data_IF_201410348282
#
_entry.id   IF_201410348282
#
_cell.length_a   1.000
_cell.length_b   1.000
_cell.length_c   1.000
_cell.angle_alpha   90.00
_cell.angle_beta   90.00
_cell.angle_gamma   90.00
#
_symmetry.space_group_name_H-M   'P 1'
#
loop_
_entity.id
_entity.type
_entity.pdbx_description
1 polymer ?
#
# COMPACT_ATOMS: atom_id res chain seq x y z
N UNK A 1 -26.01 23.35 -18.10
CA UNK A 1 -25.30 22.82 -17.18
C UNK A 1 -24.88 21.52 -17.41
N UNK A 2 -23.85 20.75 -18.18
CA UNK A 2 -23.84 19.13 -17.84
C UNK A 2 -23.31 18.93 -16.65
N UNK A 3 -24.17 18.35 -15.82
CA UNK A 3 -23.98 18.03 -14.49
C UNK A 3 -22.97 16.71 -14.65
N UNK A 4 -21.61 17.12 -13.95
CA UNK A 4 -20.17 16.24 -13.88
C UNK A 4 -20.55 15.28 -12.89
N UNK A 5 -20.85 14.03 -12.79
CA UNK A 5 -21.00 12.90 -11.57
C UNK A 5 -19.22 12.73 -11.65
N UNK A 6 -18.50 12.33 -12.88
CA UNK A 6 -17.25 12.09 -12.51
C UNK A 6 -17.01 12.91 -13.86
N UNK A 7 -15.19 13.06 -13.42
CA UNK A 7 -14.33 13.39 -14.43
C UNK A 7 -13.22 12.21 -14.70
N UNK A 8 -13.30 11.78 -15.97
CA UNK A 8 -12.19 10.98 -16.53
C UNK A 8 -10.74 11.71 -16.60
N UNK A 9 -10.05 10.82 -16.53
CA UNK A 9 -8.48 11.36 -16.90
C UNK A 9 -7.73 10.67 -17.82
N UNK A 10 -6.76 10.80 -18.13
CA UNK A 10 -6.17 9.95 -19.42
C UNK A 10 -4.47 9.65 -18.74
N UNK A 11 -4.11 8.59 -18.16
CA UNK A 11 -2.65 8.55 -17.89
C UNK A 11 -1.76 7.54 -19.15
N UNK A 12 -0.73 7.98 -19.85
CA UNK A 12 0.00 6.83 -20.62
C UNK A 12 0.45 5.56 -19.69
N UNK A 13 0.42 4.39 -20.06
CA UNK A 13 0.56 3.20 -19.53
C UNK A 13 2.59 3.41 -19.66
N UNK A 14 3.17 2.86 -18.53
CA UNK A 14 4.45 3.37 -18.53
C UNK A 14 5.37 2.92 -20.09
N UNK A 15 4.84 1.27 -20.06
CA UNK A 15 5.62 0.71 -21.18
C UNK A 15 4.95 0.98 -22.72
N UNK A 16 4.11 2.34 -22.93
CA UNK A 16 4.25 2.74 -24.30
C UNK A 16 2.66 2.08 -24.85
N UNK A 17 2.19 0.96 -24.15
CA UNK A 17 1.12 -0.05 -25.10
C UNK A 17 0.34 0.39 -24.54
N UNK A 18 -0.44 1.23 -24.07
CA UNK A 18 -1.49 1.99 -23.53
C UNK A 18 -1.88 3.71 -22.88
N UNK A 19 -2.94 3.65 -22.75
CA UNK A 19 -3.89 5.11 -22.00
C UNK A 19 -4.88 4.42 -21.17
N UNK A 20 -4.06 4.27 -19.80
CA UNK A 20 -5.40 4.20 -18.74
C UNK A 20 -6.52 5.25 -18.54
N UNK A 21 -7.96 4.68 -18.39
CA UNK A 21 -9.07 5.92 -17.65
C UNK A 21 -9.06 5.54 -16.23
N UNK A 22 -8.69 7.01 -15.72
CA UNK A 22 -9.54 6.74 -14.20
C UNK A 22 -10.58 8.13 -14.56
N UNK A 23 -11.40 7.23 -13.44
CA UNK A 23 -12.72 8.08 -12.70
C UNK A 23 -12.31 8.70 -11.77
N UNK A 24 -12.72 9.69 -11.51
CA UNK A 24 -12.53 10.40 -10.11
C UNK A 24 -14.03 11.40 -10.15
N UNK A 25 -14.54 11.45 -8.57
CA UNK A 25 -15.92 11.71 -8.03
C UNK A 25 -15.68 13.24 -8.41
N UNK A 26 -16.92 13.88 -9.06
CA UNK A 26 -17.23 15.16 -8.80
C UNK A 26 -18.10 15.32 -8.09
N UNK A 27 -18.33 16.94 -7.34
CA UNK A 27 -19.23 17.50 -6.59
C UNK A 27 -20.61 16.70 -6.60
N UNK A 28 -21.30 16.64 -8.06
CA UNK A 28 -22.34 16.10 -8.37
C UNK A 28 -22.45 14.73 -7.96
N UNK A 29 -21.33 13.99 -8.22
CA UNK A 29 -21.34 12.54 -7.59
C UNK A 29 -21.13 12.67 -6.38
N UNK A 30 -20.33 13.62 -5.21
CA UNK A 30 -20.75 13.82 -3.96
C UNK A 30 -22.17 13.79 -3.66
N UNK A 31 -22.63 14.67 -3.88
CA UNK A 31 -24.21 14.96 -3.31
C UNK A 31 -25.02 13.91 -3.82
N UNK A 32 -25.08 13.13 -4.74
CA UNK A 32 -25.76 11.85 -5.08
C UNK A 32 -25.47 10.69 -4.08
N UNK A 33 -24.13 10.43 -3.42
CA UNK A 33 -23.85 10.13 -2.54
C UNK A 33 -24.30 10.05 -0.95
N UNK A 34 -24.28 11.35 -0.92
CA UNK A 34 -25.24 11.72 0.50
C UNK A 34 -26.10 11.83 0.54
N UNK A 35 -27.22 12.14 -0.77
CA UNK A 35 -28.83 12.10 -0.77
C UNK A 35 -28.95 10.65 -1.03
N UNK A 36 -28.31 9.60 -0.50
CA UNK A 36 -28.29 7.98 -0.74
C UNK A 36 -27.45 7.66 0.50
N UNK A 37 -27.66 8.58 1.76
CA UNK A 37 -26.87 8.18 2.84
C UNK A 37 -25.79 7.74 2.81
N UNK A 38 -24.67 7.50 2.11
CA UNK A 38 -23.19 7.49 2.02
C UNK A 38 -22.44 8.76 2.06
N UNK A 39 -21.28 8.81 3.16
CA UNK A 39 -20.60 9.95 3.49
C UNK A 39 -19.84 9.75 2.51
N UNK A 40 -19.29 10.97 2.12
CA UNK A 40 -18.07 11.15 0.90
C UNK A 40 -17.32 12.35 1.20
N UNK A 41 -15.82 11.61 1.86
CA UNK A 41 -15.29 13.27 2.01
C UNK A 41 -14.62 14.14 0.59
N UNK A 42 -15.03 13.37 -0.21
CA UNK A 42 -14.47 14.44 -1.30
C UNK A 42 -14.73 16.25 -1.28
N UNK A 43 -13.21 16.47 -1.69
CA UNK A 43 -12.58 17.71 -2.01
C UNK A 43 -12.56 18.12 -3.46
N UNK A 44 -13.10 19.48 -3.81
CA UNK A 44 -12.13 19.77 -5.31
C UNK A 44 -10.90 19.76 -5.60
N UNK A 45 -10.03 20.26 -4.37
CA UNK A 45 -9.01 19.76 -4.45
C UNK A 45 -8.34 18.38 -4.76
N UNK A 46 -9.31 17.19 -5.05
CA UNK A 46 -9.07 15.59 -4.92
C UNK A 46 -8.80 15.50 -6.64
N UNK A 47 -9.05 16.19 -7.43
CA UNK A 47 -9.30 16.17 -8.66
C UNK A 47 -7.47 16.99 -9.58
N UNK A 48 -6.96 17.81 -8.85
CA UNK A 48 -5.87 18.46 -9.19
C UNK A 48 -4.87 17.69 -8.48
N UNK A 49 -4.45 16.83 -7.81
CA UNK A 49 -3.75 16.15 -7.61
C UNK A 49 -2.90 15.83 -8.47
N UNK A 50 -1.48 15.81 -8.28
CA UNK A 50 -0.52 15.04 -8.95
C UNK A 50 -0.59 13.61 -9.34
N UNK A 51 -0.16 13.55 -10.83
CA UNK A 51 -0.43 12.02 -11.14
C UNK A 51 0.20 10.74 -10.30
N UNK A 52 1.29 10.86 -9.73
CA UNK A 52 1.94 10.42 -8.71
C UNK A 52 0.57 9.49 -7.89
N UNK A 53 0.45 11.15 -6.96
CA UNK A 53 -0.68 10.58 -6.06
C UNK A 53 -1.59 10.07 -6.52
N UNK A 54 -2.21 10.89 -7.36
CA UNK A 54 -3.44 9.48 -8.17
C UNK A 54 -3.02 7.77 -8.15
N UNK A 55 -1.79 7.59 -9.19
CA UNK A 55 -1.18 6.49 -9.22
C UNK A 55 -1.20 5.45 -7.72
N UNK A 56 -0.81 5.97 -6.88
CA UNK A 56 -0.59 5.53 -5.55
C UNK A 56 -1.78 5.18 -4.99
N UNK A 57 -2.68 6.45 -5.09
CA UNK A 57 -4.33 6.04 -4.35
C UNK A 57 -4.65 4.48 -5.16
N UNK A 58 -4.63 4.72 -6.43
CA UNK A 58 -5.27 4.00 -7.52
C UNK A 58 -5.00 2.14 -7.09
N UNK A 59 -3.66 2.30 -6.79
CA UNK A 59 -2.69 0.93 -6.63
C UNK A 59 -3.29 0.08 -5.48
N UNK A 60 -3.41 1.16 -4.30
CA UNK A 60 -4.05 0.84 -2.60
C UNK A 60 -5.40 0.43 -2.79
N UNK A 61 -6.32 1.35 -3.42
CA UNK A 61 -7.84 0.58 -3.86
C UNK A 61 -7.56 -0.56 -4.30
N UNK A 62 -7.14 -0.49 -5.61
CA UNK A 62 -7.13 -2.01 -6.42
C UNK A 62 -6.68 -3.01 -5.24
N UNK A 63 -6.08 -2.54 -4.71
CA UNK A 63 -5.44 -4.14 -3.34
C UNK A 63 -6.60 -4.40 -2.78
N UNK A 64 -6.95 -3.19 -2.21
CA UNK A 64 -8.25 -2.72 -1.02
C UNK A 64 -9.09 -3.95 -1.59
N UNK A 65 -9.56 -3.48 -2.76
CA UNK A 65 -11.03 -4.21 -3.35
C UNK A 65 -10.26 -6.22 -3.73
N UNK A 66 -9.33 -5.89 -3.88
CA UNK A 66 -8.71 -7.10 -4.31
C UNK A 66 -8.72 -8.40 -2.88
N UNK A 67 -8.40 -7.85 -1.56
CA UNK A 67 -8.65 -8.05 -0.62
C UNK A 67 -10.13 -8.39 -0.12
N UNK A 68 -11.00 -7.04 0.06
CA UNK A 68 -12.35 -7.40 0.05
C UNK A 68 -13.16 -8.56 -0.59
N UNK A 69 -12.65 -8.61 -1.96
CA UNK A 69 -13.18 -9.62 -2.60
C UNK A 69 -12.75 -11.11 -2.92
N UNK A 70 -11.70 -11.19 -2.39
CA UNK A 70 -10.69 -12.48 -2.64
C UNK A 70 -10.63 -13.17 -1.60
N UNK A 71 -10.26 -12.49 0.07
CA UNK A 71 -9.80 -13.09 0.87
C UNK A 71 -11.09 -13.45 2.05
N UNK A 72 -11.72 -14.59 2.05
CA UNK A 72 -12.12 -15.02 3.42
C UNK A 72 -12.77 -14.35 4.49
N UNK A 73 -11.28 -14.29 5.39
CA UNK A 73 -10.91 -13.43 6.63
C UNK A 73 -10.79 -12.05 6.83
N UNK A 74 -11.37 -11.42 5.47
CA UNK A 74 -11.41 -9.61 5.38
C UNK A 74 -12.17 -9.56 6.84
N UNK A 75 -11.44 -8.40 7.17
CA UNK A 75 -12.57 -7.88 8.64
C UNK A 75 -13.01 -6.17 8.24
N UNK A 76 -11.99 -5.88 7.91
CA UNK A 76 -11.94 -4.21 7.58
C UNK A 76 -10.86 -3.78 7.14
N UNK A 77 -10.60 -2.18 6.89
CA UNK A 77 -10.00 -1.42 6.38
C UNK A 77 -9.76 -0.40 6.86
N UNK A 78 -8.76 0.60 6.53
CA UNK A 78 -8.51 1.77 6.83
C UNK A 78 -7.63 2.81 6.00
N UNK A 79 -8.14 3.80 5.29
CA UNK A 79 -7.15 4.25 4.65
C UNK A 79 -6.25 5.35 4.92
N UNK A 80 -5.32 5.58 4.82
CA UNK A 80 -4.27 6.24 5.00
C UNK A 80 -3.86 6.07 6.86
N UNK A 81 -3.95 5.38 7.27
CA UNK A 81 -3.44 4.84 8.72
C UNK A 81 -2.56 6.01 9.43
N UNK A 82 -3.32 6.54 10.06
CA UNK A 82 -1.65 7.60 11.53
C UNK A 82 -1.17 6.11 11.62
N UNK A 83 0.34 6.82 11.20
CA UNK A 83 1.51 5.72 11.75
C UNK A 83 2.68 6.81 12.89
N UNK A 84 2.80 6.27 14.33
CA UNK A 84 3.52 7.58 14.68
C UNK A 84 5.33 6.74 14.81
N UNK A 85 6.35 7.51 14.00
CA UNK A 85 7.72 7.06 14.53
C UNK A 85 7.78 8.05 15.83
N UNK A 86 8.03 7.03 16.92
CA UNK A 86 7.76 8.00 18.26
C UNK A 86 9.27 8.89 18.47
N UNK A 87 10.71 8.16 17.81
CA UNK A 87 11.93 8.69 18.54
C UNK A 87 12.28 10.12 17.13
N UNK A 88 11.30 9.70 16.07
CA UNK A 88 11.60 11.33 15.12
C UNK A 88 10.28 12.31 15.53
N UNK A 89 9.38 11.85 16.72
CA UNK A 89 8.09 12.45 17.07
C UNK A 89 7.10 13.04 15.21
N UNK A 90 7.06 12.08 14.89
CA UNK A 90 6.47 11.82 13.64
C UNK A 90 5.14 10.95 13.12
N UNK A 91 4.65 12.22 12.91
CA UNK A 91 2.89 11.04 12.46
C UNK A 91 3.27 11.22 11.05
N UNK A 92 3.03 10.14 10.71
CA UNK A 92 2.98 9.69 8.98
C UNK A 92 1.92 8.74 8.44
N UNK A 93 1.81 8.67 6.90
CA UNK A 93 0.28 7.87 6.94
C UNK A 93 0.75 6.49 6.13
N UNK A 94 0.66 5.89 5.88
CA UNK A 94 0.42 4.69 5.00
C UNK A 94 -0.19 4.86 3.59
N UNK A 95 0.06 4.95 2.62
CA UNK A 95 -0.60 5.43 0.86
C UNK A 95 -0.81 4.56 0.62
N UNK A 96 -0.89 2.82 0.87
CA UNK A 96 -1.73 1.71 0.35
C UNK A 96 -3.44 1.41 1.07
N UNK A 97 -2.76 2.70 2.66
CA UNK A 97 -3.95 1.72 3.72
C UNK A 97 -3.77 0.67 4.54
N UNK A 98 -4.84 0.16 5.27
CA UNK A 98 -4.61 -0.44 6.19
C UNK A 98 -5.74 -1.93 6.28
N UNK A 99 -5.49 -3.28 6.21
CA UNK A 99 -6.28 -4.09 6.38
C UNK A 99 -6.17 -5.04 6.98
N UNK A 100 -6.96 -5.01 7.67
CA UNK A 100 -7.40 -6.22 8.87
C UNK A 100 -7.83 -7.58 8.57
N UNK A 101 -7.39 -8.31 8.68
CA UNK A 101 -7.42 -10.29 8.30
C UNK A 101 -7.85 -11.07 9.80
N UNK A 102 -9.07 -11.03 9.74
CA UNK A 102 -9.43 -12.14 10.78
C UNK A 102 -10.13 -13.43 10.78
N UNK A 103 -9.70 -14.50 11.13
CA UNK A 103 -10.16 -16.08 11.44
C UNK A 103 -10.19 -16.39 12.88
N UNK A 104 -11.14 -17.09 13.83
CA UNK A 104 -11.56 -17.03 14.92
C UNK A 104 -11.14 -15.92 15.70
N UNK A 105 -10.31 -16.35 16.33
CA UNK A 105 -9.66 -15.48 17.91
C UNK A 105 -8.32 -15.22 17.12
N UNK A 106 -7.76 -15.20 15.83
CA UNK A 106 -6.49 -14.64 14.98
C UNK A 106 -6.61 -13.72 14.29
N UNK A 107 -6.12 -12.62 14.38
CA UNK A 107 -6.56 -11.32 13.99
C UNK A 107 -4.72 -10.79 13.29
N UNK A 108 -4.62 -10.62 12.06
CA UNK A 108 -3.47 -9.73 11.41
C UNK A 108 -3.62 -8.19 10.79
N UNK A 109 -3.27 -7.54 10.91
CA UNK A 109 -2.78 -6.03 10.01
C UNK A 109 -1.93 -5.98 9.58
N UNK A 110 -2.27 -5.82 8.30
CA UNK A 110 -1.51 -5.29 7.42
C UNK A 110 -1.33 -3.93 6.93
N UNK A 111 -0.14 -2.91 7.00
CA UNK A 111 0.37 -2.08 6.65
C UNK A 111 0.82 -1.96 4.49
N UNK A 112 -0.11 -1.37 3.69
CA UNK A 112 0.39 -1.20 2.45
C UNK A 112 0.89 -0.09 2.02
N UNK A 113 2.04 0.32 1.81
CA UNK A 113 2.60 1.40 1.57
C UNK A 113 2.91 1.27 -0.52
N UNK A 114 2.60 1.94 -1.26
CA UNK A 114 2.16 2.25 -2.28
C UNK A 114 3.78 2.46 -3.36
N UNK A 115 4.77 2.32 -3.84
CA UNK A 115 5.82 2.93 -4.17
C UNK A 115 5.80 2.78 -5.36
N UNK A 116 5.56 4.37 -6.40
CA UNK A 116 5.63 4.42 -7.76
C UNK A 116 6.95 5.06 -8.08
N UNK A 117 7.27 4.95 -9.27
CA UNK A 117 8.40 5.75 -9.95
C UNK A 117 7.98 6.77 -10.06
N UNK A 118 8.28 8.15 -9.32
CA UNK A 118 8.42 9.47 -9.41
C UNK A 118 9.33 10.31 -9.64
N UNK A 119 9.75 11.55 -9.31
CA UNK A 119 11.06 12.17 -9.20
C UNK A 119 11.13 12.01 -8.06
N UNK A 120 12.26 11.84 -7.46
CA UNK A 120 13.04 11.43 -6.33
C UNK A 120 12.32 10.22 -5.50
N UNK A 121 11.90 9.59 -6.31
CA UNK A 121 10.81 8.49 -5.48
C UNK A 121 12.24 7.51 -4.66
N UNK A 122 13.10 7.46 -5.01
CA UNK A 122 14.38 6.70 -4.02
C UNK A 122 14.80 7.42 -2.47
N UNK A 123 14.97 8.61 -2.73
CA UNK A 123 14.82 9.48 -1.72
C UNK A 123 13.78 9.87 -0.80
N UNK A 124 12.41 9.74 -1.03
CA UNK A 124 11.21 9.97 -0.53
C UNK A 124 11.03 8.31 -0.24
N UNK A 125 11.65 7.08 -0.39
CA UNK A 125 11.20 5.28 -0.07
C UNK A 125 12.32 5.61 1.20
N UNK A 126 14.08 6.05 1.15
CA UNK A 126 14.67 5.94 2.16
C UNK A 126 13.66 6.93 3.53
N UNK A 127 13.19 7.99 3.37
CA UNK A 127 13.14 8.99 4.21
C UNK A 127 11.32 8.12 4.93
N UNK A 128 10.83 7.69 4.31
CA UNK A 128 9.53 6.71 4.16
C UNK A 128 9.87 5.77 5.36
N UNK A 129 11.27 4.67 4.97
CA UNK A 129 11.47 3.79 5.70
C UNK A 129 11.98 3.89 6.85
N UNK A 130 12.70 4.99 7.17
CA UNK A 130 13.25 5.36 8.38
C UNK A 130 11.99 5.77 9.41
N UNK A 131 11.34 6.44 9.10
CA UNK A 131 10.29 6.44 9.85
C UNK A 131 8.99 5.08 9.92
N UNK A 132 9.42 4.35 9.45
CA UNK A 132 8.76 3.05 9.59
C UNK A 132 9.61 1.95 10.49
N UNK A 133 11.22 2.45 10.24
CA UNK A 133 12.17 1.55 11.60
C UNK A 133 12.09 2.39 12.64
N UNK A 134 11.62 3.10 13.03
CA UNK A 134 11.60 3.88 14.36
C UNK A 134 10.44 3.80 14.66
N UNK A 135 9.07 3.34 13.79
CA UNK A 135 7.55 2.70 14.68
C UNK A 135 7.65 1.51 14.58
N UNK A 136 8.46 0.65 14.34
CA UNK A 136 8.84 -0.90 14.14
C UNK A 136 9.50 -1.52 15.46
N UNK A 137 10.90 -0.29 15.69
CA UNK A 137 11.58 -0.44 16.45
C UNK A 137 10.88 -0.24 18.23
N UNK A 138 9.98 1.30 18.15
CA UNK A 138 9.01 1.54 19.05
C UNK A 138 8.22 1.14 19.62
N UNK A 139 7.86 -0.09 18.75
CA UNK A 139 6.63 -0.52 18.49
C UNK A 139 5.80 -0.47 20.56
N UNK A 140 4.66 0.03 20.66
CA UNK A 140 3.63 -0.21 21.81
C UNK A 140 2.45 -0.69 21.11
N UNK A 141 1.33 -1.56 21.54
CA UNK A 141 0.33 -1.94 21.33
C UNK A 141 -0.49 -0.75 21.76
N UNK A 142 -0.33 -0.59 23.08
CA UNK A 142 -1.62 0.42 23.40
C UNK A 142 -1.15 1.91 23.17
N UNK A 143 -0.09 2.60 22.49
CA UNK A 143 0.24 3.53 21.79
C UNK A 143 -0.08 4.29 20.70
N UNK A 144 -0.27 2.81 19.58
CA UNK A 144 0.06 2.41 18.45
C UNK A 144 -1.08 2.74 17.27
N UNK A 145 -2.90 2.38 17.68
CA UNK A 145 -3.90 2.00 17.43
C UNK A 145 -3.90 0.82 16.85
N UNK A 146 -2.74 -0.14 17.14
CA UNK A 146 -2.92 -1.53 16.55
C UNK A 146 -2.38 -2.68 17.58
N UNK A 147 -3.56 -3.73 17.57
CA UNK A 147 -3.45 -4.48 18.73
C UNK A 147 -2.12 -5.06 18.72
N UNK A 148 -1.78 -5.73 17.43
CA UNK A 148 -0.22 -6.52 17.23
C UNK A 148 0.55 -5.98 16.41
N UNK A 149 1.94 -6.09 16.37
CA UNK A 149 2.76 -5.67 15.38
C UNK A 149 2.15 -5.65 14.04
N UNK A 150 1.88 -4.49 13.18
CA UNK A 150 1.41 -4.84 11.86
C UNK A 150 2.39 -5.44 11.00
N UNK A 151 1.58 -6.50 9.69
CA UNK A 151 2.82 -6.77 8.74
C UNK A 151 2.86 -5.55 7.82
N UNK A 152 4.22 -5.25 7.08
CA UNK A 152 4.45 -3.76 6.00
C UNK A 152 4.31 -5.10 5.03
N UNK A 153 3.88 -4.30 3.95
CA UNK A 153 4.03 -4.89 2.25
C UNK A 153 4.29 -3.90 1.36
N UNK A 154 4.85 -3.61 0.71
CA UNK A 154 5.17 -2.49 -0.32
C UNK A 154 5.00 -3.00 -1.53
N UNK A 155 3.86 -2.36 -1.83
CA UNK A 155 3.43 -2.75 -3.29
C UNK A 155 4.38 -1.60 -4.38
N UNK A 156 4.80 -2.44 -5.61
CA UNK A 156 5.28 -2.05 -6.15
C UNK A 156 4.84 -2.02 -7.43
N UNK A 157 5.33 -0.97 -9.05
CA UNK A 157 4.66 -1.16 -10.17
C UNK A 157 4.82 -2.72 -10.57
N UNK A 158 5.89 -2.82 -10.40
CA UNK A 158 6.52 -4.55 -11.67
C UNK A 158 8.14 -5.17 -10.70
N UNK A 159 8.14 -6.14 -11.42
CA UNK A 159 9.09 -7.13 -10.51
C UNK A 159 10.67 -6.28 -10.57
N UNK A 160 10.91 -5.31 -11.82
CA UNK A 160 12.31 -4.58 -11.57
C UNK A 160 11.97 -3.84 -10.82
N UNK A 161 11.32 -2.48 -10.59
CA UNK A 161 10.72 -1.70 -10.02
C UNK A 161 10.86 -2.40 -8.46
N UNK A 162 10.05 -3.15 -8.20
CA UNK A 162 10.79 -4.69 -6.55
C UNK A 162 12.10 -4.26 -6.47
N UNK A 163 12.65 -4.72 -7.47
CA UNK A 163 14.27 -5.31 -7.04
C UNK A 163 14.93 -3.72 -6.97
N UNK A 164 14.50 -2.54 -7.71
CA UNK A 164 15.24 -1.53 -6.99
C UNK A 164 14.78 -1.55 -5.46
N UNK A 165 13.63 -0.93 -5.34
CA UNK A 165 13.11 -0.77 -3.75
C UNK A 165 14.09 -1.38 -2.72
N UNK A 166 14.03 -3.50 -3.28
CA UNK A 166 14.68 -3.51 -2.30
C UNK A 166 15.96 -3.55 -2.10
N UNK A 167 16.84 -3.12 -3.05
CA UNK A 167 18.45 -2.93 -3.43
C UNK A 167 18.07 -0.93 -2.41
N UNK A 168 17.76 -0.46 -2.73
CA UNK A 168 17.34 1.10 -2.12
C UNK A 168 17.36 0.50 -0.58
N UNK A 169 16.49 -0.35 -0.35
CA UNK A 169 16.11 -0.30 1.43
C UNK A 169 17.47 -1.45 1.98
N UNK A 170 18.59 -2.07 1.21
CA UNK A 170 19.34 -2.94 1.99
C UNK A 170 20.53 -1.52 1.18
N UNK A 171 21.05 -1.44 0.42
CA UNK A 171 22.30 -0.08 0.16
C UNK A 171 22.11 1.04 2.06
N UNK A 172 21.05 1.01 2.32
CA UNK A 172 20.72 2.68 3.45
C UNK A 172 20.29 1.63 4.89
N UNK A 173 20.25 0.11 4.73
CA UNK A 173 20.04 -0.83 5.93
C UNK A 173 18.89 -0.09 6.75
N UNK A 174 17.57 0.19 5.76
CA UNK A 174 16.73 0.49 6.19
C UNK A 174 15.91 -1.17 6.69
N UNK A 175 15.91 -1.91 6.40
CA UNK A 175 15.98 -3.65 6.70
C UNK A 175 15.08 -3.43 8.22
N UNK A 176 13.89 -4.02 8.26
CA UNK A 176 13.06 -4.39 9.74
C UNK A 176 12.87 -5.39 10.21
N UNK A 177 14.31 -5.72 11.02
CA UNK A 177 14.12 -6.75 12.12
C UNK A 177 13.49 -7.77 12.56
N UNK A 178 12.11 -6.60 12.89
CA UNK A 178 11.23 -7.03 13.98
C UNK A 178 9.95 -7.58 13.42
N UNK A 179 9.80 -7.21 11.77
CA UNK A 179 8.79 -7.79 11.14
C UNK A 179 9.54 -8.91 9.70
N UNK A 180 8.60 -9.80 8.87
CA UNK A 180 8.60 -9.80 7.23
C UNK A 180 8.25 -9.10 6.53
N UNK A 181 9.31 -8.46 5.98
CA UNK A 181 8.81 -6.97 5.04
C UNK A 181 8.70 -8.03 4.00
N UNK A 182 7.45 -7.40 3.19
CA UNK A 182 6.55 -8.30 1.92
C UNK A 182 6.92 -7.27 0.73
N UNK A 183 6.65 -7.82 0.02
CA UNK A 183 6.65 -7.04 -1.38
C UNK A 183 5.90 -8.00 -2.30
N UNK A 184 5.00 -6.77 -3.22
CA UNK A 184 3.92 -7.22 -4.49
C UNK A 184 4.07 -6.07 -5.46
N UNK A 185 3.29 -6.48 -6.06
CA UNK A 185 3.38 -5.89 -7.61
C UNK A 185 1.93 -5.53 -8.22
N UNK A 186 1.70 -4.68 -8.85
CA UNK A 186 0.55 -4.62 -9.67
C UNK A 186 -0.21 -5.62 -10.37
N UNK A 187 0.91 -6.18 -11.07
CA UNK A 187 0.28 -8.00 -12.20
C UNK A 187 0.35 -8.92 -11.27
N UNK A 188 1.29 -8.98 -9.75
CA UNK A 188 0.83 -9.98 -8.84
C UNK A 188 -0.47 -10.02 -8.07
N UNK A 189 -0.85 -8.87 -7.97
CA UNK A 189 -2.43 -9.16 -7.23
C UNK A 189 -3.44 -9.27 -8.47
N UNK A 190 -3.11 -8.72 -9.66
CA UNK A 190 -4.02 -9.53 -10.73
C UNK A 190 -4.35 -11.09 -11.23
N UNK A 191 -2.87 -11.40 -11.34
CA UNK A 191 -2.82 -12.57 -12.18
C UNK A 191 -2.60 -14.06 -10.77
N UNK A 192 -1.96 -13.42 -9.53
CA UNK A 192 -2.00 -14.77 -8.74
C UNK A 192 -2.71 -14.62 -7.67
N UNK A 193 -3.36 -15.80 -7.21
CA UNK A 193 -4.40 -15.40 -5.96
C UNK A 193 -3.31 -15.04 -4.51
N UNK A 194 -4.23 -13.99 -4.09
CA UNK A 194 -3.66 -12.94 -2.89
C UNK A 194 -2.30 -13.90 -1.74
N UNK A 195 -2.46 -15.09 -1.73
CA UNK A 195 -1.58 -16.07 -0.67
C UNK A 195 -0.44 -16.14 -1.59
N UNK A 196 -0.40 -16.31 -2.70
CA UNK A 196 0.88 -16.30 -3.72
C UNK A 196 1.11 -15.47 -4.61
N UNK A 197 0.86 -13.79 -3.95
CA UNK A 197 1.25 -13.02 -4.43
C UNK A 197 2.41 -11.93 -3.89
N UNK A 198 2.48 -12.70 -2.68
CA UNK A 198 3.77 -12.24 -1.28
C UNK A 198 4.86 -12.53 -1.93
N UNK A 199 6.06 -11.62 -1.93
CA UNK A 199 7.38 -12.17 -1.97
C UNK A 199 8.21 -11.89 -0.82
N UNK A 200 9.16 -12.16 -0.39
CA UNK A 200 10.18 -11.47 0.79
C UNK A 200 11.52 -12.16 0.02
N UNK A 201 12.59 -11.32 0.51
CA UNK A 201 13.95 -11.68 0.31
C UNK A 201 15.08 -11.63 1.48
N UNK A 202 15.23 -13.22 1.49
CA UNK A 202 16.16 -13.83 2.57
C UNK A 202 17.70 -13.52 1.93
N UNK A 203 18.21 -13.43 2.85
CA UNK A 203 19.98 -13.33 3.04
C UNK A 203 20.23 -15.16 3.16
N UNK A 204 20.42 -15.54 1.72
CA UNK A 204 21.11 -16.77 2.01
C UNK A 204 23.04 -16.23 2.64
N UNK A 205 23.18 -17.30 4.01
CA UNK A 205 24.28 -16.99 4.82
C UNK A 205 25.37 -17.47 4.02
N UNK A 206 24.87 -19.17 3.53
CA UNK A 206 25.93 -19.59 2.72
C UNK A 206 27.06 -19.06 1.28
N UNK A 207 26.26 -18.03 0.63
CA UNK A 207 26.55 -17.60 -0.79
C UNK A 207 26.59 -15.97 -0.38
N UNK A 208 25.81 -15.35 0.64
CA UNK A 208 25.86 -14.15 0.70
C UNK A 208 25.03 -13.37 -0.54
N UNK A 209 23.90 -13.87 -0.56
CA UNK A 209 23.30 -13.36 -1.89
C UNK A 209 21.56 -13.46 -1.33
N UNK A 210 20.85 -12.83 -2.12
CA UNK A 210 19.59 -12.19 -1.46
C UNK A 210 19.05 -13.48 -2.61
N UNK A 211 17.61 -14.19 -1.68
CA UNK A 211 16.75 -15.14 -2.66
C UNK A 211 15.70 -14.74 -2.47
N UNK A 212 15.12 -14.82 -3.61
CA UNK A 212 13.20 -14.30 -3.63
C UNK A 212 12.56 -15.95 -3.22
N UNK A 213 11.59 -15.42 -2.16
CA UNK A 213 11.06 -16.65 -1.83
C UNK A 213 9.62 -16.19 -2.03
N UNK A 214 8.88 -16.95 -2.11
CA UNK A 214 7.54 -16.56 -1.72
C UNK A 214 7.00 -17.16 -0.88
N UNK A 215 5.84 -15.89 -0.59
CA UNK A 215 5.61 -16.24 0.98
C UNK A 215 4.05 -16.38 0.87
N UNK A 216 3.43 -17.81 1.91
CA UNK A 216 2.29 -18.30 1.76
C UNK A 216 1.57 -17.55 3.17
N UNK A 217 0.46 -17.06 3.17
CA UNK A 217 -0.01 -16.35 3.95
C UNK A 217 -1.92 -17.40 4.19
N UNK A 218 -1.46 -18.29 5.06
CA UNK A 218 -2.69 -18.90 5.50
C UNK A 218 -4.17 -18.34 5.79
N UNK A 219 -3.89 -17.23 6.47
CA UNK A 219 -4.88 -16.48 6.43
C UNK A 219 -5.51 -15.62 5.06
N UNK A 220 -4.92 -15.97 4.03
CA UNK A 220 -5.38 -15.10 3.10
C UNK A 220 -5.72 -16.46 2.07
N UNK A 221 -6.12 -17.38 2.21
CA UNK A 221 -6.57 -18.99 1.52
C UNK A 221 -7.35 -18.92 2.17
#
# INVERSE_FOLDING_TARGET
VKTKILTRYYFNSEDGKGIYRVYCLEKMGKYLLSSRGIECKWQPTDNTKPVAMIKKRLAGNQLLIAYMEKVKAFDSYEVKPPITAKTANKTFKATGGKVTLKKALKSIDFIFEAIRREDDWEKKLVEKMKLYKDFYENFMPMDSGFKTLPQLILLCEDEKHMAEVFKVIVMNGLEINKINLYYTTDLRQNEKSLDKSLITFKLDEATNKYKIENVEIKLLG
#
